data_IF_448779135268
#
_entry.id   IF_448779135268
#
_cell.length_a   1.000
_cell.length_b   1.000
_cell.length_c   1.000
_cell.angle_alpha   90.00
_cell.angle_beta   90.00
_cell.angle_gamma   90.00
#
_symmetry.space_group_name_H-M   'P 1'
#
loop_
_entity.id
_entity.type
_entity.pdbx_description
1 polymer ?
#
# COMPACT_ATOMS: atom_id res chain seq x y z
N UNK A 1 17.18 6.63 -13.41
CA UNK A 1 15.96 7.15 -13.74
C UNK A 1 15.31 5.33 -14.50
N UNK A 2 14.60 4.75 -13.53
CA UNK A 2 14.29 3.31 -13.66
C UNK A 2 12.57 3.70 -14.19
N UNK A 3 12.19 2.71 -15.29
CA UNK A 3 10.67 2.91 -15.59
C UNK A 3 9.91 1.71 -14.62
N UNK A 4 10.38 0.74 -14.17
CA UNK A 4 9.83 -0.45 -13.55
C UNK A 4 9.31 0.25 -12.57
N UNK A 5 7.93 0.02 -12.49
CA UNK A 5 7.44 0.47 -11.32
C UNK A 5 7.31 -0.68 -9.62
N UNK A 6 8.24 -0.36 -9.26
CA UNK A 6 8.23 -1.05 -7.88
C UNK A 6 7.13 -0.69 -7.17
N UNK A 7 6.42 -1.74 -6.52
CA UNK A 7 5.52 -1.34 -5.11
C UNK A 7 5.79 -2.47 -3.50
N UNK A 8 6.98 -1.87 -3.17
CA UNK A 8 6.70 -2.81 -1.97
C UNK A 8 6.45 -2.35 -0.60
N UNK A 9 5.36 -2.17 -0.83
CA UNK A 9 4.82 -1.98 0.92
C UNK A 9 5.18 -1.75 2.03
N UNK A 10 5.51 -0.18 2.61
CA UNK A 10 6.34 -0.55 3.62
C UNK A 10 5.62 -0.08 4.95
N UNK A 11 5.91 -0.78 6.07
CA UNK A 11 5.64 -0.45 7.60
C UNK A 11 6.37 -0.22 8.76
N UNK A 12 6.13 1.56 8.67
CA UNK A 12 6.92 2.43 9.79
C UNK A 12 6.67 1.56 11.44
N UNK A 13 5.51 1.07 11.41
CA UNK A 13 5.25 0.89 12.63
C UNK A 13 6.39 -0.64 13.39
N UNK A 14 6.18 -1.28 12.13
CA UNK A 14 7.25 -2.00 12.80
C UNK A 14 8.66 -1.60 13.30
N UNK A 15 9.65 -0.58 12.64
CA UNK A 15 10.46 -0.18 13.21
C UNK A 15 10.69 0.49 14.18
N UNK A 16 9.20 1.28 14.90
CA UNK A 16 9.42 1.83 16.43
C UNK A 16 9.32 0.44 17.12
N UNK A 17 8.43 -0.73 17.25
CA UNK A 17 8.87 -1.99 17.86
C UNK A 17 10.24 -2.52 17.98
N UNK A 18 10.93 -2.11 16.72
CA UNK A 18 12.03 -3.30 17.08
C UNK A 18 13.08 -2.36 17.60
N UNK A 19 13.39 -0.87 17.38
CA UNK A 19 13.83 0.09 17.64
C UNK A 19 13.44 0.65 18.98
N UNK A 20 12.56 0.84 19.69
CA UNK A 20 12.15 0.77 21.10
C UNK A 20 12.23 2.81 20.82
N UNK A 21 11.91 3.23 20.04
CA UNK A 21 11.91 4.66 19.73
C UNK A 21 10.08 5.20 19.37
N UNK A 22 10.31 6.44 19.98
CA UNK A 22 8.68 6.66 20.25
C UNK A 22 7.74 7.03 18.48
N UNK A 23 7.16 6.61 18.59
CA UNK A 23 6.48 6.48 17.17
C UNK A 23 6.18 8.60 16.48
N UNK A 24 6.55 8.49 14.87
CA UNK A 24 6.82 9.49 14.75
C UNK A 24 7.79 10.77 15.49
N UNK A 25 8.67 10.05 16.26
CA UNK A 25 9.62 11.15 16.60
C UNK A 25 10.43 11.03 15.32
N UNK A 26 11.27 12.45 15.48
CA UNK A 26 12.75 12.76 15.09
C UNK A 26 13.58 11.30 15.28
N UNK A 27 13.77 10.45 16.16
CA UNK A 27 14.38 9.35 16.69
C UNK A 27 13.75 8.06 15.30
N UNK A 28 12.21 8.03 15.50
CA UNK A 28 11.76 6.90 14.21
C UNK A 28 12.03 7.67 13.43
N UNK A 29 11.44 8.62 12.51
CA UNK A 29 12.57 9.15 11.34
C UNK A 29 13.63 8.63 10.65
N UNK A 30 15.08 8.88 11.94
CA UNK A 30 16.01 8.80 11.60
C UNK A 30 16.38 7.12 11.90
N UNK A 31 15.83 6.37 12.25
CA UNK A 31 15.61 5.10 12.29
C UNK A 31 15.33 4.26 10.61
N UNK A 32 14.12 5.11 10.17
CA UNK A 32 13.60 4.59 8.62
C UNK A 32 14.35 5.22 7.80
N UNK A 33 14.88 6.04 7.90
CA UNK A 33 15.88 6.59 6.76
C UNK A 33 16.70 6.00 6.02
N UNK A 34 17.96 5.56 6.93
CA UNK A 34 18.52 4.43 6.12
C UNK A 34 18.10 3.08 5.20
N UNK A 35 17.18 2.61 5.84
CA UNK A 35 16.12 1.96 5.57
C UNK A 35 14.96 1.96 4.46
N UNK A 36 13.97 2.89 4.10
CA UNK A 36 13.44 3.77 3.12
C UNK A 36 14.02 3.96 2.32
N UNK A 37 16.15 4.69 2.15
CA UNK A 37 17.08 4.43 1.42
C UNK A 37 17.35 3.51 0.70
N UNK A 38 17.11 2.50 1.36
CA UNK A 38 17.78 1.18 0.98
C UNK A 38 16.31 0.99 -0.42
N UNK A 39 15.45 0.81 0.04
CA UNK A 39 14.21 0.58 -1.05
C UNK A 39 14.13 1.60 -1.93
N UNK A 40 14.68 2.97 -1.76
CA UNK A 40 14.63 4.02 -2.73
C UNK A 40 15.33 4.07 -3.92
N UNK A 41 16.60 3.12 -3.59
CA UNK A 41 17.58 2.43 -4.41
C UNK A 41 17.79 1.75 -5.17
N UNK A 42 16.59 0.47 -4.97
CA UNK A 42 15.83 -0.40 -5.24
C UNK A 42 14.93 -0.05 -6.63
N UNK A 43 14.23 1.09 -6.56
CA UNK A 43 13.91 1.81 -7.61
C UNK A 43 12.13 1.79 -7.01
N UNK A 44 11.95 1.89 -6.11
CA UNK A 44 10.84 2.06 -5.85
C UNK A 44 9.90 2.99 -5.96
N UNK A 45 8.87 2.92 -6.36
CA UNK A 45 7.47 4.63 -6.77
C UNK A 45 6.56 4.61 -6.01
N UNK A 46 6.09 3.67 -4.99
CA UNK A 46 4.88 3.88 -4.24
C UNK A 46 5.14 3.83 -2.68
N UNK A 47 4.25 4.93 -2.35
CA UNK A 47 4.20 5.56 -1.17
C UNK A 47 2.72 4.46 -0.40
N UNK A 48 2.79 3.58 0.40
CA UNK A 48 2.06 3.01 1.20
C UNK A 48 1.97 4.03 2.34
N UNK A 49 0.31 4.66 2.81
CA UNK A 49 -0.06 4.92 3.83
C UNK A 49 -1.42 4.89 3.84
N UNK A 50 -1.73 4.94 5.53
CA UNK A 50 -3.01 4.45 6.09
C UNK A 50 -4.03 5.34 6.75
N UNK A 51 -4.70 5.32 5.97
CA UNK A 51 -5.80 6.15 6.44
C UNK A 51 -6.84 5.88 7.01
N UNK A 52 -6.80 4.91 7.77
CA UNK A 52 -7.46 4.29 9.52
C UNK A 52 -6.60 2.77 10.05
N UNK A 53 -7.66 2.97 10.74
CA UNK A 53 -6.79 1.84 12.04
C UNK A 53 -7.27 0.63 11.51
N UNK A 54 -6.07 -0.32 11.28
CA UNK A 54 -5.53 -1.77 11.07
C UNK A 54 -6.67 -2.25 9.84
N UNK A 55 -5.96 -1.41 8.42
CA UNK A 55 -6.71 -1.59 7.34
C UNK A 55 -6.96 -2.99 6.76
N UNK A 56 -5.60 -3.84 7.40
CA UNK A 56 -5.50 -4.99 7.10
C UNK A 56 -5.33 -6.30 8.72
N UNK A 57 -6.42 -5.24 9.47
CA UNK A 57 -6.96 -6.37 10.44
C UNK A 57 -5.58 -6.55 11.42
N UNK A 58 -4.62 -6.04 11.44
CA UNK A 58 -3.60 -6.97 12.35
C UNK A 58 -3.34 -8.11 11.53
N UNK A 59 -2.92 -8.39 10.50
CA UNK A 59 -2.90 -9.60 10.23
C UNK A 59 -0.78 -9.96 10.24
N UNK A 60 0.15 -8.21 10.20
CA UNK A 60 1.47 -8.66 10.48
C UNK A 60 1.68 -8.24 11.64
N UNK A 61 2.48 -8.92 12.43
CA UNK A 61 3.21 -8.33 13.73
C UNK A 61 3.18 -7.27 14.49
N UNK A 62 3.19 -5.98 13.56
CA UNK A 62 2.81 -4.59 14.25
C UNK A 62 1.99 -4.49 13.59
N UNK A 63 0.67 -4.23 13.87
CA UNK A 63 -0.78 -3.95 13.40
C UNK A 63 -0.43 -2.06 12.60
N UNK A 64 -0.78 -1.86 10.82
CA UNK A 64 -0.94 -0.41 11.14
C UNK A 64 -1.76 0.41 11.71
N UNK A 65 -1.40 1.69 11.94
CA UNK A 65 -2.24 2.19 12.98
C UNK A 65 -3.07 3.80 11.72
N UNK A 66 -3.58 4.31 12.22
CA UNK A 66 -4.05 5.60 11.50
C UNK A 66 -3.05 6.97 11.22
N UNK A 67 -2.48 7.24 9.90
CA UNK A 67 -2.07 8.34 9.94
C UNK A 67 -2.38 9.58 9.84
N UNK A 68 -4.20 9.26 9.62
CA UNK A 68 -4.96 10.29 9.59
C UNK A 68 -6.42 10.19 10.51
N UNK A 69 -6.35 11.28 12.02
CA UNK A 69 -6.74 11.65 12.34
C UNK A 69 -8.47 12.10 12.40
N UNK A 70 -9.43 11.30 12.52
CA UNK A 70 -10.70 11.57 12.63
C UNK A 70 -11.64 11.97 13.55
N UNK A 71 -12.07 12.44 13.83
CA UNK A 71 -12.67 13.70 14.93
C UNK A 71 -14.24 13.86 14.61
N UNK A 72 -15.39 13.20 15.09
CA UNK A 72 -16.75 13.52 15.35
C UNK A 72 -16.77 14.77 16.79
N UNK A 73 -16.90 15.89 16.20
CA UNK A 73 -16.94 17.07 16.92
C UNK A 73 -19.15 16.76 17.86
N UNK A 74 -19.04 17.45 18.76
CA UNK A 74 -20.25 17.41 19.38
C UNK A 74 -21.23 18.10 18.67
N UNK A 75 -21.43 18.79 17.53
CA UNK A 75 -22.26 19.32 16.63
C UNK A 75 -22.65 18.76 15.54
N UNK A 76 -22.03 17.43 15.44
CA UNK A 76 -22.34 16.12 14.66
C UNK A 76 -20.87 16.74 13.30
N UNK A 77 -20.13 18.06 13.24
CA UNK A 77 -19.36 17.91 12.33
C UNK A 77 -18.01 17.17 12.34
N UNK A 78 -16.85 16.89 11.22
CA UNK A 78 -16.20 16.04 11.36
C UNK A 78 -14.69 16.88 11.13
N UNK A 79 -13.81 16.89 11.83
CA UNK A 79 -12.58 17.47 11.95
C UNK A 79 -11.32 16.03 11.66
N UNK A 80 -10.65 16.36 10.49
CA UNK A 80 -9.36 15.91 10.11
C UNK A 80 -8.39 16.48 10.52
N UNK A 81 -6.83 15.44 10.82
CA UNK A 81 -5.92 15.92 10.70
C UNK A 81 -4.97 14.93 9.74
N UNK A 82 -4.30 15.33 9.33
CA UNK A 82 -3.23 15.22 8.52
C UNK A 82 -1.76 15.02 8.97
N UNK A 83 -1.52 15.02 10.28
CA UNK A 83 0.32 15.80 10.39
C UNK A 83 0.79 14.71 10.34
N UNK A 84 0.53 13.14 10.51
CA UNK A 84 1.24 12.19 10.24
C UNK A 84 1.09 11.91 8.88
N UNK A 85 0.11 11.79 8.33
CA UNK A 85 0.33 11.51 7.09
C UNK A 85 1.09 12.60 6.14
N UNK A 86 1.19 13.51 6.74
CA UNK A 86 2.25 14.65 5.69
C UNK A 86 3.50 14.56 6.06
N UNK A 87 4.25 14.17 7.30
CA UNK A 87 4.99 13.85 7.74
C UNK A 87 5.66 13.00 7.10
N UNK A 88 5.02 11.61 7.05
CA UNK A 88 5.08 10.82 6.46
C UNK A 88 5.51 10.61 5.12
N UNK A 89 4.80 11.27 4.17
CA UNK A 89 4.53 11.36 2.86
C UNK A 89 6.30 12.10 2.14
N UNK A 90 6.04 13.50 3.31
CA UNK A 90 7.21 14.29 3.06
C UNK A 90 8.78 13.75 3.26
N UNK A 91 8.62 12.50 4.49
CA UNK A 91 9.98 11.72 4.42
C UNK A 91 10.54 10.82 3.32
N UNK A 92 8.75 10.34 2.85
CA UNK A 92 9.22 9.30 1.55
C UNK A 92 9.47 9.82 0.23
N UNK A 93 9.32 11.33 0.50
CA UNK A 93 9.54 12.16 -0.72
C UNK A 93 10.98 12.40 -0.27
N UNK A 94 11.42 12.89 0.82
CA UNK A 94 12.73 13.47 1.24
C UNK A 94 14.04 12.04 0.95
N UNK A 95 13.63 10.57 0.65
CA UNK A 95 14.53 9.87 0.12
C UNK A 95 14.32 9.59 -1.15
N UNK A 96 13.64 10.06 -1.83
CA UNK A 96 13.39 9.79 -3.29
C UNK A 96 12.56 9.00 -3.85
N UNK A 97 11.25 8.61 -2.89
CA UNK A 97 10.25 7.54 -3.15
C UNK A 97 9.06 8.85 -3.15
N UNK A 98 8.63 9.49 -4.67
CA UNK A 98 7.85 10.45 -4.98
C UNK A 98 6.58 10.21 -6.11
N UNK A 99 6.86 8.93 -6.48
CA UNK A 99 5.57 8.65 -7.86
C UNK A 99 4.38 8.82 -7.52
N UNK A 100 3.86 8.01 -6.71
CA UNK A 100 2.60 7.31 -6.23
C UNK A 100 2.43 7.14 -5.12
N UNK A 101 1.29 7.53 -4.02
CA UNK A 101 0.80 7.24 -2.69
C UNK A 101 -0.42 6.15 -2.39
N UNK A 102 -0.17 5.22 -2.26
CA UNK A 102 -1.16 4.59 -1.82
C UNK A 102 -2.01 4.28 -0.50
N UNK A 103 -3.67 4.88 -0.88
CA UNK A 103 -4.08 5.04 0.66
C UNK A 103 -4.82 4.22 0.70
N UNK A 104 -4.53 3.42 2.01
CA UNK A 104 -5.26 2.44 2.42
C UNK A 104 -6.18 2.16 3.86
N UNK A 105 -7.57 1.76 3.73
CA UNK A 105 -8.24 1.92 2.90
C UNK A 105 -9.77 1.80 3.28
N UNK A 106 -10.62 1.66 2.05
CA UNK A 106 -11.81 1.99 2.33
C UNK A 106 -12.75 1.01 2.49
N UNK A 107 -12.36 -0.20 1.99
CA UNK A 107 -12.97 -1.46 2.58
C UNK A 107 -12.22 -2.19 3.32
N UNK A 108 -11.63 -2.04 4.47
CA UNK A 108 -10.75 -2.97 5.78
C UNK A 108 -10.95 -4.59 5.54
N UNK A 109 -10.16 -5.17 5.83
CA UNK A 109 -10.73 -6.77 6.21
C UNK A 109 -11.59 -6.98 7.06
N UNK A 110 -12.10 -6.46 7.96
CA UNK A 110 -12.94 -6.20 9.28
C UNK A 110 -14.28 -5.41 9.27
N UNK A 111 -14.49 -4.50 7.74
CA UNK A 111 -15.28 -3.07 8.14
C UNK A 111 -15.64 -2.67 9.11
N UNK A 112 -14.69 -2.51 9.92
CA UNK A 112 -14.74 -1.45 11.16
C UNK A 112 -14.13 -0.61 11.47
N UNK A 113 -14.39 0.68 11.45
CA UNK A 113 -13.99 1.96 11.08
C UNK A 113 -13.59 2.98 12.49
N UNK A 114 -13.03 3.42 12.62
CA UNK A 114 -12.26 4.03 14.01
C UNK A 114 -12.58 5.40 13.86
N UNK A 115 -13.17 6.10 15.31
CA UNK A 115 -13.33 7.59 15.51
C UNK A 115 -12.69 7.72 16.43
N UNK A 116 -12.54 9.49 17.11
CA UNK A 116 -12.63 9.84 17.93
C UNK A 116 -13.82 10.22 18.01
N UNK A 117 -14.37 10.25 19.12
CA UNK A 117 -15.94 10.52 19.29
C UNK A 117 -15.74 11.94 20.54
N UNK A 118 -15.81 13.37 20.65
CA UNK A 118 -15.73 14.11 20.96
C UNK A 118 -16.51 14.48 22.26
N UNK A 119 -18.08 14.13 22.21
CA UNK A 119 -18.95 13.85 22.90
C UNK A 119 -18.70 12.73 24.14
N UNK A 120 -18.00 11.85 23.55
CA UNK A 120 -17.47 10.59 25.00
C UNK A 120 -15.88 10.65 24.71
N UNK A 121 -15.84 11.72 24.72
CA UNK A 121 -13.91 11.62 24.87
C UNK A 121 -12.79 10.13 24.95
N UNK A 122 -13.75 8.78 23.68
CA UNK A 122 -13.20 8.11 23.34
C UNK A 122 -12.75 7.60 21.84
N UNK A 123 -12.37 6.93 21.55
CA UNK A 123 -12.42 6.01 20.52
C UNK A 123 -13.46 5.47 20.23
N UNK A 124 -14.31 5.50 18.96
CA UNK A 124 -14.90 4.42 18.92
C UNK A 124 -15.76 3.84 17.52
N UNK A 125 -15.97 3.13 17.24
CA UNK A 125 -15.80 2.22 15.83
C UNK A 125 -17.11 2.10 15.92
N UNK A 126 -17.61 2.18 14.14
CA UNK A 126 -18.65 1.94 12.95
C UNK A 126 -18.44 0.74 12.49
N UNK A 127 -19.23 -0.39 12.55
CA UNK A 127 -19.10 -1.46 11.94
C UNK A 127 -20.34 -1.20 10.58
N UNK A 128 -19.70 -0.95 8.88
CA UNK A 128 -20.73 -0.96 8.16
C UNK A 128 -20.14 -1.40 6.52
N UNK A 129 -20.86 -1.25 5.89
CA UNK A 129 -20.35 -1.86 4.38
C UNK A 129 -20.58 -0.79 3.01
N UNK A 130 -19.76 -1.09 2.06
CA UNK A 130 -19.99 -0.51 1.08
C UNK A 130 -21.69 -0.41 0.27
N UNK A 131 -22.13 0.19 0.25
CA UNK A 131 -23.65 0.50 -0.40
C UNK A 131 -24.45 0.80 0.86
N UNK A 132 -24.17 0.65 2.38
CA UNK A 132 -24.60 1.12 3.52
C UNK A 132 -24.91 2.63 3.20
N UNK A 133 -25.86 3.01 3.75
CA UNK A 133 -25.42 4.96 3.58
C UNK A 133 -24.79 5.03 4.44
N UNK A 134 -24.52 4.62 6.20
CA UNK A 134 -23.76 5.09 6.89
C UNK A 134 -22.64 4.78 6.99
N UNK A 135 -21.87 3.77 5.58
CA UNK A 135 -20.71 3.78 4.69
C UNK A 135 -20.86 4.93 4.30
N UNK A 136 -21.21 5.53 3.65
CA UNK A 136 -21.46 6.54 3.07
C UNK A 136 -20.92 7.80 3.38
N UNK A 137 -22.16 8.08 4.25
CA UNK A 137 -21.99 9.09 5.35
C UNK A 137 -20.27 9.47 6.51
N UNK A 138 -20.03 8.39 6.44
CA UNK A 138 -18.59 8.21 7.00
C UNK A 138 -17.15 8.93 5.91
N UNK A 139 -17.34 8.05 4.92
CA UNK A 139 -16.68 8.10 4.06
C UNK A 139 -16.11 9.34 3.00
N UNK A 140 -18.01 10.13 2.79
CA UNK A 140 -18.10 10.99 1.95
C UNK A 140 -17.57 12.36 2.29
N UNK A 141 -17.55 12.49 3.82
CA UNK A 141 -17.10 13.75 4.27
C UNK A 141 -15.18 13.91 4.29
N UNK A 142 -14.76 13.08 4.59
CA UNK A 142 -13.19 12.35 4.66
C UNK A 142 -12.73 12.83 3.17
N UNK A 143 -13.44 12.06 2.31
CA UNK A 143 -12.62 12.14 1.12
C UNK A 143 -12.81 13.27 0.12
N UNK A 144 -13.88 14.42 0.40
CA UNK A 144 -13.93 15.44 0.44
C UNK A 144 -13.26 16.47 0.74
N UNK A 145 -12.82 16.43 1.87
CA UNK A 145 -11.63 17.31 3.35
C UNK A 145 -10.23 16.89 2.14
N UNK A 146 -10.17 15.53 2.42
CA UNK A 146 -8.92 14.87 1.37
C UNK A 146 -8.45 15.07 0.33
N UNK A 147 -9.48 15.33 -0.18
CA UNK A 147 -9.33 15.96 -2.11
C UNK A 147 -8.73 16.95 -1.50
N UNK A 148 -9.26 17.99 -0.81
CA UNK A 148 -8.54 19.73 -1.18
C UNK A 148 -6.77 19.07 0.07
N UNK A 149 -7.25 18.68 1.03
CA UNK A 149 -5.70 18.94 1.37
C UNK A 149 -5.09 18.59 0.47
N UNK A 150 -4.64 17.30 -0.34
CA UNK A 150 -3.92 16.95 -1.33
C UNK A 150 -3.99 17.85 -2.59
N UNK A 151 -4.53 18.27 -2.80
CA UNK A 151 -5.14 19.29 -3.54
C UNK A 151 -3.75 20.87 -3.37
N UNK A 152 -4.28 21.11 -2.04
CA UNK A 152 -3.26 22.18 -1.39
C UNK A 152 -1.98 21.96 -1.16
N UNK A 153 -1.24 20.30 -0.94
CA UNK A 153 -0.11 19.80 -0.76
C UNK A 153 0.88 20.07 -2.38
N UNK A 154 -0.24 19.68 -3.28
CA UNK A 154 0.31 19.10 -4.88
C UNK A 154 0.22 18.02 -4.56
N UNK A 155 -0.44 16.92 -3.98
CA UNK A 155 -0.24 15.49 -4.00
C UNK A 155 -1.43 14.58 -4.48
N UNK A 156 -2.41 15.36 -4.96
CA UNK A 156 -3.75 14.66 -5.18
C UNK A 156 -3.97 13.77 -6.49
N UNK A 157 -2.56 14.43 -7.47
CA UNK A 157 -2.64 13.68 -9.00
C UNK A 157 -1.71 12.44 -8.95
N UNK A 158 -1.00 12.31 -7.70
CA UNK A 158 -0.30 10.87 -7.51
C UNK A 158 -0.82 9.97 -6.25
N UNK A 159 -1.86 10.53 -5.89
CA UNK A 159 -2.67 9.89 -4.84
C UNK A 159 -3.92 9.08 -5.12
N UNK A 160 -3.62 7.49 -5.08
CA UNK A 160 -4.71 6.40 -4.91
C UNK A 160 -5.19 6.42 -4.00
N UNK A 161 -6.78 6.05 -3.84
CA UNK A 161 -7.42 5.17 -2.79
C UNK A 161 -7.27 3.79 -3.13
N UNK A 162 -6.79 2.79 -2.61
CA UNK A 162 -6.42 1.60 -2.14
C UNK A 162 -7.14 0.60 -1.63
N UNK A 163 -7.70 -0.28 -3.07
CA UNK A 163 -8.01 -1.49 -2.99
C UNK A 163 -7.51 -2.25 -2.85
N UNK A 164 -7.61 -3.88 -2.12
CA UNK A 164 -6.83 -4.56 -1.34
C UNK A 164 -7.73 -5.83 -1.45
N UNK A 165 -8.11 -7.41 -2.81
CA UNK A 165 -8.74 -8.20 -2.95
C UNK A 165 -10.24 -8.47 -2.36
N UNK A 166 -10.82 -7.12 -2.90
CA UNK A 166 -12.36 -7.43 -1.84
C UNK A 166 -13.78 -8.09 -3.33
N UNK A 167 -14.77 -8.44 -2.50
CA UNK A 167 -15.29 -8.85 -3.60
C UNK A 167 -15.82 -7.81 -4.53
N UNK A 168 -16.61 -8.12 -5.97
CA UNK A 168 -16.52 -6.88 -6.85
C UNK A 168 -17.66 -6.24 -6.22
N UNK A 169 -19.00 -6.89 -5.94
CA UNK A 169 -19.86 -5.99 -5.52
C UNK A 169 -19.33 -4.80 -4.38
N UNK A 170 -18.28 -5.20 -4.08
CA UNK A 170 -18.24 -3.64 -2.44
C UNK A 170 -17.20 -2.63 -3.60
N UNK A 171 -16.46 -3.64 -4.27
CA UNK A 171 -15.56 -2.75 -5.04
C UNK A 171 -16.28 -1.88 -6.01
N UNK A 172 -17.31 -2.10 -6.62
CA UNK A 172 -18.24 -1.20 -7.37
C UNK A 172 -18.71 -0.10 -6.76
N UNK A 173 -19.97 -0.54 -5.06
CA UNK A 173 -19.92 0.22 -4.34
C UNK A 173 -18.82 1.57 -3.80
N UNK A 174 -17.91 1.24 -3.63
CA UNK A 174 -16.63 1.83 -3.00
C UNK A 174 -16.96 3.22 -4.09
N UNK A 175 -16.16 2.47 -5.41
CA UNK A 175 -15.92 3.34 -6.46
C UNK A 175 -17.14 4.18 -6.57
N UNK A 176 -18.48 3.87 -7.00
CA UNK A 176 -19.49 4.84 -7.21
C UNK A 176 -19.22 6.07 -6.14
N UNK A 177 -19.32 5.65 -4.24
CA UNK A 177 -18.64 6.64 -3.59
C UNK A 177 -17.66 7.88 -4.30
N UNK A 178 -16.54 7.42 -4.14
CA UNK A 178 -15.41 7.61 -4.67
C UNK A 178 -15.69 8.97 -5.81
N UNK A 179 -16.70 8.59 -7.09
CA UNK A 179 -16.75 9.00 -7.92
C UNK A 179 -17.64 10.46 -7.58
N UNK A 180 -18.89 9.93 -6.79
CA UNK A 180 -19.77 10.69 -6.32
C UNK A 180 -18.82 12.16 -5.13
N UNK A 181 -18.12 12.03 -4.60
CA UNK A 181 -17.49 12.97 -4.24
C UNK A 181 -16.32 13.24 -5.10
N UNK A 182 -15.60 13.09 -5.90
CA UNK A 182 -14.96 13.39 -6.95
C UNK A 182 -14.48 12.70 -7.82
N UNK A 183 -14.34 12.66 -8.97
CA UNK A 183 -14.35 11.78 -10.31
C UNK A 183 -12.79 11.86 -10.42
N UNK A 184 -11.83 12.85 -10.50
CA UNK A 184 -10.59 12.59 -10.46
C UNK A 184 -9.69 11.78 -9.42
N UNK A 185 -10.32 11.20 -8.51
CA UNK A 185 -9.20 10.39 -7.34
C UNK A 185 -8.97 9.81 -7.87
N UNK A 186 -7.91 9.50 -8.17
CA UNK A 186 -7.38 7.72 -8.86
C UNK A 186 -7.70 6.50 -7.88
N UNK A 187 -7.47 5.68 -7.95
CA UNK A 187 -7.70 3.99 -7.65
C UNK A 187 -6.78 3.14 -7.87
N UNK A 188 -6.35 2.86 -7.26
CA UNK A 188 -5.68 1.53 -7.46
C UNK A 188 -6.09 -0.12 -6.89
N UNK A 189 -5.94 -0.86 -7.72
CA UNK A 189 -6.14 -2.50 -6.99
C UNK A 189 -5.36 -3.11 -6.79
N UNK A 190 -5.23 -4.04 -6.14
CA UNK A 190 -4.04 -5.45 -6.08
C UNK A 190 -4.90 -6.66 -5.82
N UNK A 191 -5.53 -7.58 -7.12
CA UNK A 191 -6.39 -8.33 -6.71
C UNK A 191 -6.85 -8.99 -8.14
N UNK A 192 -7.72 -9.51 -8.54
CA UNK A 192 -8.27 -10.42 -9.90
C UNK A 192 -8.40 -9.33 -10.53
N UNK A 193 -8.41 -9.83 -11.67
CA UNK A 193 -8.86 -8.80 -13.47
C UNK A 193 -10.14 -8.60 -13.21
N UNK A 194 -11.43 -7.56 -13.02
CA UNK A 194 -12.79 -7.20 -13.42
C UNK A 194 -12.72 -6.60 -14.16
N UNK A 195 -13.68 -6.82 -15.81
CA UNK A 195 -13.58 -5.96 -16.85
C UNK A 195 -14.99 -5.12 -16.73
N UNK A 196 -15.55 -5.17 -15.43
CA UNK A 196 -16.51 -4.14 -14.93
C UNK A 196 -16.00 -2.99 -14.42
N UNK A 197 -14.55 -3.08 -13.97
CA UNK A 197 -14.19 -1.84 -12.97
C UNK A 197 -12.49 -1.50 -13.34
N UNK A 198 -12.48 -2.03 -14.59
CA UNK A 198 -11.23 -1.79 -14.93
C UNK A 198 -10.88 -0.32 -15.48
N UNK A 199 -11.57 0.38 -16.02
CA UNK A 199 -11.85 1.35 -16.42
C UNK A 199 -11.42 2.14 -15.38
N UNK A 200 -11.86 2.25 -14.30
CA UNK A 200 -11.74 3.17 -13.22
C UNK A 200 -10.74 2.97 -12.07
N UNK A 201 -9.75 1.74 -12.93
CA UNK A 201 -8.43 1.60 -11.61
C UNK A 201 -7.20 2.37 -12.66
N UNK A 202 -6.73 3.00 -11.99
CA UNK A 202 -5.56 4.23 -12.29
C UNK A 202 -4.36 2.67 -12.26
N UNK A 203 -4.29 2.33 -11.29
CA UNK A 203 -2.98 1.20 -11.02
C UNK A 203 -3.69 0.39 -10.46
N UNK A 204 -3.51 -1.31 -11.28
CA UNK A 204 -3.75 -2.51 -11.49
C UNK A 204 -2.74 -3.35 -11.54
N UNK A 205 -3.01 -4.34 -10.70
CA UNK A 205 -2.28 -5.31 -10.02
C UNK A 205 -2.66 -6.34 -10.11
N UNK A 206 -2.66 -7.44 -10.83
CA UNK A 206 -2.98 -8.58 -10.81
C UNK A 206 -2.04 -9.95 -10.64
N UNK A 207 -2.83 -10.71 -9.68
CA UNK A 207 -1.98 -11.91 -9.33
C UNK A 207 -0.93 -12.51 -10.29
N UNK A 208 0.03 -13.40 -10.06
CA UNK A 208 0.98 -14.30 -11.18
C UNK A 208 0.45 -15.17 -11.48
N UNK A 209 0.48 -15.73 -12.76
CA UNK A 209 -0.26 -16.27 -13.29
C UNK A 209 -1.42 -15.52 -14.57
N UNK A 210 -1.86 -15.09 -13.79
CA UNK A 210 -3.07 -13.73 -15.16
C UNK A 210 -2.01 -13.36 -15.83
N UNK A 211 -2.99 -13.17 -16.64
CA UNK A 211 -2.33 -11.73 -18.07
C UNK A 211 -3.75 -11.02 -18.09
N UNK A 212 -3.31 -9.67 -18.48
CA UNK A 212 -3.87 -8.60 -19.27
C UNK A 212 -4.31 -9.32 -20.28
N UNK A 213 -5.47 -8.77 -20.71
CA UNK A 213 -5.84 -8.66 -22.20
C UNK A 213 -5.44 -7.93 -23.09
N UNK A 214 -4.48 -8.30 -24.33
CA UNK A 214 -3.64 -7.30 -24.70
C UNK A 214 -4.22 -6.21 -25.24
N UNK A 215 -5.76 -6.07 -25.89
CA UNK A 215 -5.95 -5.11 -26.15
C UNK A 215 -6.46 -3.87 -24.80
N UNK A 216 -6.86 -4.38 -24.04
CA UNK A 216 -7.00 -3.95 -22.61
C UNK A 216 -5.22 -3.24 -22.06
N UNK A 217 -4.76 -4.08 -22.08
CA UNK A 217 -2.87 -3.43 -21.79
C UNK A 217 -2.70 -2.22 -22.41
N UNK A 218 -2.82 -2.30 -23.73
CA UNK A 218 -2.56 -1.28 -24.92
C UNK A 218 -3.54 0.16 -24.20
N UNK A 219 -4.68 -0.18 -24.21
CA UNK A 219 -5.32 0.70 -23.91
C UNK A 219 -5.08 1.89 -22.91
N UNK A 220 -4.62 0.80 -21.60
CA UNK A 220 -3.69 1.16 -20.11
C UNK A 220 -2.68 2.13 -20.55
N UNK A 221 -1.55 1.20 -21.57
CA UNK A 221 -0.96 2.22 -21.79
C UNK A 221 -0.51 3.55 -22.57
N UNK A 222 -1.63 3.92 -23.63
CA UNK A 222 -1.84 4.34 -24.18
C UNK A 222 -2.66 6.01 -22.97
N UNK A 223 -3.41 5.53 -22.27
CA UNK A 223 -3.94 6.23 -21.21
C UNK A 223 -2.52 6.80 -19.73
N UNK A 224 -1.86 6.26 -19.67
CA UNK A 224 -0.83 6.19 -18.94
C UNK A 224 -1.12 6.02 -17.18
N UNK A 225 -2.15 4.73 -17.53
CA UNK A 225 -2.14 3.63 -16.74
C UNK A 225 -1.79 2.76 -15.93
N UNK A 226 -1.30 2.39 -14.92
CA UNK A 226 -0.10 1.29 -14.68
C UNK A 226 -0.76 -0.09 -14.37
N UNK A 227 -0.07 -1.19 -14.98
CA UNK A 227 -0.06 -2.79 -15.06
C UNK A 227 0.62 -3.54 -14.45
N UNK A 228 0.45 -3.61 -13.21
CA UNK A 228 1.47 -4.30 -12.26
C UNK A 228 1.28 -6.00 -12.35
N UNK A 229 1.95 -6.53 -11.92
CA UNK A 229 1.93 -7.97 -11.38
C UNK A 229 2.57 -8.41 -10.03
N UNK A 230 2.07 -9.37 -9.10
CA UNK A 230 2.37 -9.42 -7.97
C UNK A 230 2.38 -11.38 -7.22
N UNK A 231 3.14 -11.54 -6.45
CA UNK A 231 3.23 -12.73 -6.03
C UNK A 231 3.04 -12.67 -4.60
N UNK A 232 2.07 -13.70 -3.54
CA UNK A 232 1.99 -13.13 -2.24
C UNK A 232 2.04 -15.06 -1.67
N UNK A 233 1.12 -15.15 -0.51
CA UNK A 233 1.13 -16.91 0.11
C UNK A 233 0.78 -17.89 -1.18
N UNK A 234 0.09 -17.48 -1.88
CA UNK A 234 -0.70 -18.65 -3.23
C UNK A 234 0.27 -19.19 -3.96
N UNK A 235 1.35 -18.28 -4.43
CA UNK A 235 2.36 -18.76 -5.35
C UNK A 235 3.26 -19.70 -4.65
N UNK A 236 3.48 -20.87 -4.85
CA UNK A 236 4.78 -21.80 -4.23
C UNK A 236 6.19 -21.16 -4.90
N UNK A 237 6.37 -21.41 -6.40
CA UNK A 237 7.06 -20.16 -7.59
C UNK A 237 6.23 -19.71 -8.19
N UNK A 238 7.37 -18.49 -8.98
CA UNK A 238 8.40 -18.04 -8.21
C UNK A 238 7.92 -17.35 -6.78
N UNK A 239 8.63 -16.84 -5.85
CA UNK A 239 8.23 -16.41 -4.56
C UNK A 239 9.58 -15.34 -4.13
N UNK A 240 9.47 -14.95 -3.29
CA UNK A 240 10.58 -14.32 -2.52
C UNK A 240 10.36 -14.80 -0.80
N UNK A 241 10.22 -16.61 -0.55
CA UNK A 241 10.24 -16.57 0.74
C UNK A 241 11.49 -16.86 1.20
N UNK A 242 12.10 -16.87 2.95
CA UNK A 242 13.78 -17.21 3.02
C UNK A 242 13.96 -18.59 2.42
N UNK A 243 13.33 -19.59 1.94
CA UNK A 243 13.90 -20.62 1.53
C UNK A 243 13.38 -20.78 -0.09
N UNK A 244 12.92 -19.79 -0.85
CA UNK A 244 12.64 -19.63 -2.22
C UNK A 244 14.22 -19.93 -2.81
N UNK A 245 14.83 -20.16 -3.89
CA UNK A 245 15.70 -20.24 -4.68
C UNK A 245 16.19 -18.97 -4.95
N UNK A 246 17.46 -18.09 -4.69
CA UNK A 246 17.35 -16.75 -4.94
C UNK A 246 17.22 -16.08 -6.64
N UNK A 247 17.45 -17.26 -7.27
CA UNK A 247 17.39 -17.14 -9.15
C UNK A 247 15.63 -16.91 -9.26
N UNK A 248 14.41 -16.91 -8.19
CA UNK A 248 13.51 -16.62 -8.26
C UNK A 248 12.75 -15.30 -8.36
N UNK A 249 13.74 -14.98 -7.39
CA UNK A 249 13.73 -13.12 -7.37
C UNK A 249 14.19 -12.60 -8.25
N UNK A 250 15.02 -12.88 -9.20
CA UNK A 250 16.02 -12.64 -10.23
C UNK A 250 14.77 -12.38 -11.30
N UNK A 251 14.14 -13.97 -11.60
CA UNK A 251 13.05 -14.17 -12.36
C UNK A 251 12.06 -12.94 -12.21
N UNK A 252 11.98 -12.54 -11.59
CA UNK A 252 10.76 -12.01 -11.48
C UNK A 252 10.69 -10.55 -12.17
N UNK A 253 11.90 -9.91 -12.24
CA UNK A 253 11.93 -8.66 -13.22
C UNK A 253 12.25 -9.49 -14.97
N UNK A 254 12.69 -10.23 -15.35
CA UNK A 254 11.98 -11.22 -16.96
C UNK A 254 10.76 -11.37 -16.99
N UNK A 255 10.09 -12.02 -16.01
CA UNK A 255 8.75 -12.14 -15.96
C UNK A 255 8.08 -10.68 -16.17
N UNK A 256 8.00 -10.05 -15.95
CA UNK A 256 7.78 -8.29 -16.03
C UNK A 256 8.02 -8.32 -17.57
N UNK A 257 9.09 -8.19 -17.84
CA UNK A 257 9.44 -7.82 -19.28
C UNK A 257 8.63 -8.89 -19.99
N UNK A 258 8.52 -10.19 -20.04
CA UNK A 258 8.24 -11.31 -20.71
C UNK A 258 6.68 -11.07 -21.07
N UNK A 259 6.01 -10.46 -19.98
CA UNK A 259 4.01 -10.20 -19.81
C UNK A 259 3.74 -8.77 -19.85
N UNK A 260 4.92 -8.10 -20.38
CA UNK A 260 4.39 -7.02 -20.69
C UNK A 260 3.72 -5.97 -19.72
N UNK A 261 4.54 -6.37 -18.11
CA UNK A 261 3.77 -5.82 -17.35
C UNK A 261 4.86 -4.38 -16.99
N UNK A 262 4.11 -3.43 -16.36
CA UNK A 262 4.83 -2.08 -15.82
C UNK A 262 6.11 -2.27 -14.82
N UNK A 263 5.64 -3.53 -14.12
CA UNK A 263 6.31 -3.45 -12.89
C UNK A 263 5.71 -4.73 -11.85
N UNK A 264 6.29 -4.59 -10.70
CA UNK A 264 6.40 -5.55 -9.82
C UNK A 264 5.47 -5.25 -8.65
N UNK A 265 4.47 -6.02 -7.97
CA UNK A 265 4.26 -5.50 -6.47
C UNK A 265 4.69 -6.75 -5.50
N UNK A 266 4.85 -6.16 -4.20
CA UNK A 266 4.71 -6.97 -3.12
C UNK A 266 4.37 -6.16 -1.74
N UNK A 267 3.53 -7.72 -1.22
CA UNK A 267 2.40 -6.78 -0.26
C UNK A 267 3.22 -6.30 1.06
N UNK A 268 4.67 -6.64 1.52
CA UNK A 268 5.50 -6.09 2.69
C UNK A 268 6.69 -6.55 2.06
N UNK A 269 7.88 -5.45 2.21
CA UNK A 269 8.87 -4.70 2.61
C UNK A 269 9.44 -4.99 4.13
N UNK A 270 8.81 -4.49 5.01
CA UNK A 270 9.23 -5.09 6.17
C UNK A 270 8.80 -4.89 7.18
N UNK A 271 7.39 -5.67 7.42
CA UNK A 271 6.41 -6.11 8.44
C UNK A 271 7.32 -7.17 9.32
N UNK A 272 8.24 -6.38 10.01
CA UNK A 272 9.02 -7.83 11.26
C UNK A 272 8.12 -8.72 11.81
N UNK A 273 8.80 -9.56 11.58
CA UNK A 273 8.44 -10.42 12.99
C UNK A 273 9.13 -9.99 14.47
N UNK A 274 8.43 -10.58 15.49
CA UNK A 274 9.32 -10.62 16.80
C UNK A 274 10.79 -10.33 16.30
N UNK A 275 11.18 -11.37 16.32
CA UNK A 275 12.73 -11.16 16.10
C UNK A 275 13.64 -11.67 14.83
N UNK A 276 13.03 -10.90 13.97
CA UNK A 276 13.39 -11.03 12.47
C UNK A 276 14.75 -11.43 11.55
N UNK A 277 15.96 -11.51 12.97
CA UNK A 277 17.26 -11.51 12.59
C UNK A 277 17.69 -12.98 12.22
N UNK A 278 16.83 -13.77 13.49
CA UNK A 278 17.01 -15.14 14.38
C UNK A 278 15.43 -16.18 13.40
N UNK A 279 14.50 -15.62 13.21
CA UNK A 279 13.57 -16.17 12.81
C UNK A 279 12.32 -15.67 11.68
N UNK A 280 12.42 -15.93 10.39
CA UNK A 280 11.42 -15.74 9.49
C UNK A 280 10.14 -16.31 9.73
N UNK A 281 9.94 -17.31 10.27
CA UNK A 281 8.50 -18.22 10.07
C UNK A 281 7.43 -16.99 10.92
N UNK A 282 6.56 -17.01 10.43
CA UNK A 282 5.03 -16.44 11.31
C UNK A 282 3.82 -17.02 10.90
N UNK A 283 2.80 -17.00 12.08
CA UNK A 283 1.66 -17.54 12.55
C UNK A 283 1.56 -18.31 10.88
N UNK A 284 1.12 -17.47 10.07
CA UNK A 284 0.04 -17.28 8.91
C UNK A 284 0.55 -17.68 7.94
N UNK A 285 1.64 -17.51 7.10
CA UNK A 285 2.21 -18.14 5.70
C UNK A 285 4.03 -18.57 6.00
N UNK A 286 4.30 -19.01 4.63
CA UNK A 286 5.68 -18.97 4.34
C UNK A 286 6.62 -18.51 5.02
N UNK A 287 7.76 -19.26 5.47
CA UNK A 287 8.91 -17.79 6.50
C UNK A 287 9.17 -16.87 5.42
N UNK A 288 9.59 -15.92 6.12
CA UNK A 288 9.84 -14.51 4.78
C UNK A 288 8.52 -14.03 3.96
N UNK A 289 7.45 -14.19 3.99
CA UNK A 289 6.36 -14.02 3.66
C UNK A 289 6.18 -11.89 3.74
N UNK A 290 6.71 -12.18 5.02
CA UNK A 290 6.74 -10.89 5.23
C UNK A 290 6.92 -9.30 5.40
N UNK A 291 8.43 -9.40 4.80
CA UNK A 291 9.79 -8.86 5.03
C UNK A 291 10.72 -9.48 3.97
N UNK A 292 11.10 -8.13 2.76
CA UNK A 292 12.32 -8.38 2.31
C UNK A 292 13.86 -7.85 3.07
N UNK A 293 13.80 -6.85 3.89
CA UNK A 293 14.66 -6.66 4.80
C UNK A 293 14.97 -6.87 5.99
N UNK A 294 16.31 -6.67 6.51
CA UNK A 294 16.29 -6.93 7.48
C UNK A 294 16.54 -5.67 8.60
N UNK A 295 16.31 -5.59 10.06
CA UNK A 295 16.54 -4.42 10.88
C UNK A 295 17.91 -4.05 10.97
N UNK A 296 19.15 -3.07 10.97
CA UNK A 296 20.16 -2.56 11.03
C UNK A 296 21.04 -2.37 9.65
N UNK A 297 19.82 -1.53 8.63
CA UNK A 297 19.94 -1.84 7.47
C UNK A 297 20.69 -2.78 6.51
N UNK A 298 19.85 -3.90 6.76
CA UNK A 298 20.43 -5.10 6.09
C UNK A 298 19.20 -5.58 5.23
N UNK A 299 20.20 -5.37 3.40
CA UNK A 299 19.32 -6.27 2.41
C UNK A 299 19.24 -7.36 2.68
N UNK A 300 19.08 -8.64 2.07
CA UNK A 300 18.78 -9.99 2.23
C UNK A 300 18.97 -10.34 0.47
N UNK A 301 19.42 -11.17 0.19
CA UNK A 301 19.67 -12.15 -0.66
C UNK A 301 18.78 -12.15 -2.12
N UNK A 302 17.56 -12.06 -1.24
CA UNK A 302 16.25 -11.91 -2.33
C UNK A 302 15.81 -10.36 -2.72
N UNK A 303 16.14 -9.67 -2.05
CA UNK A 303 16.08 -7.96 -2.17
C UNK A 303 16.92 -7.63 -3.51
N UNK A 304 18.53 -8.25 -2.65
CA UNK A 304 19.53 -8.23 -4.35
C UNK A 304 19.16 -8.56 -5.59
N UNK A 305 18.60 -10.17 -5.59
CA UNK A 305 18.13 -10.29 -6.50
C UNK A 305 17.05 -9.92 -7.56
N UNK A 306 15.99 -9.25 -6.44
CA UNK A 306 14.76 -8.93 -7.12
C UNK A 306 15.73 -7.37 -7.85
N UNK A 307 16.50 -6.86 -7.46
CA UNK A 307 17.54 -5.59 -8.14
C UNK A 307 17.73 -5.86 -9.39
N UNK A 308 18.73 -6.90 -9.33
CA UNK A 308 19.57 -7.32 -10.30
C UNK A 308 18.25 -7.56 -11.35
N UNK A 309 17.37 -8.63 -11.32
CA UNK A 309 15.90 -8.65 -12.17
C UNK A 309 15.56 -7.36 -12.90
N UNK A 310 15.26 -6.25 -11.93
CA UNK A 310 14.75 -5.19 -12.12
C UNK A 310 15.43 -4.60 -13.28
N UNK A 311 17.19 -4.76 -12.08
CA UNK A 311 18.32 -3.93 -13.71
C UNK A 311 18.24 -4.83 -15.10
N UNK A 312 17.91 -5.92 -14.80
CA UNK A 312 17.87 -6.88 -16.58
C UNK A 312 16.62 -6.19 -17.03
N UNK A 313 15.79 -5.68 -16.47
CA UNK A 313 14.23 -5.61 -17.04
C UNK A 313 14.74 -4.05 -17.79
N UNK A 314 15.30 -3.43 -17.20
CA UNK A 314 15.60 -1.85 -17.33
C UNK A 314 16.94 -1.79 -18.91
N UNK A 315 17.79 -3.14 -19.08
CA UNK A 315 18.96 -2.88 -20.22
C UNK A 315 18.01 -3.44 -21.23
#
# INVERSE_FOLDING_TARGET
DWHFHLDLWQNPYAVVRYYQVPLWSPAHFDAMRPIMQLLANAGQKVITATIMHKPWNGQTEDPFDAMVSKTKKIDGSWVYDYTVFDRWVEFMHSVGIDRQINCYTLIPWALDFDYFDQATSRVLFVKTKPGDTLYSEYWASFLSDFAKHLRQKGWFDKTTIAMDERPLKSMIEAIKLIRSIDPEIKISLAGSYHPEIEKEIYDLCIAFGYQYPGEIKADREKTGKISTVYTCCAEARPNTFTFSPPAEAAWIGWHVMAGNYDGYLRWSYNSWTIDPLRDSRFRTWAAGDCYLVYPGVRSSIRMERLIEGIQDYEK
#
